data_IF_422449012790
#
_entry.id   IF_422449012790
#
_cell.length_a   1.000
_cell.length_b   1.000
_cell.length_c   1.000
_cell.angle_alpha   90.00
_cell.angle_beta   90.00
_cell.angle_gamma   90.00
#
_symmetry.space_group_name_H-M   'P 1'
#
loop_
_entity.id
_entity.type
_entity.pdbx_description
1 polymer ?
#
# COMPACT_ATOMS: atom_id res chain seq x y z
N UNK A 1 9.33 -17.70 23.49
CA UNK A 1 8.06 -17.39 22.44
C UNK A 1 9.29 -16.36 21.51
N UNK A 2 9.07 -17.37 20.08
CA UNK A 2 10.24 -16.66 18.74
C UNK A 2 10.31 -15.48 18.59
N UNK A 3 10.64 -14.58 18.69
CA UNK A 3 10.75 -12.45 18.68
C UNK A 3 10.72 -12.93 16.92
N UNK A 4 10.00 -12.05 16.63
CA UNK A 4 10.11 -12.12 14.76
C UNK A 4 10.07 -10.17 14.60
N UNK A 5 10.92 -10.15 13.90
CA UNK A 5 10.70 -8.50 13.52
C UNK A 5 9.89 -8.29 12.06
N UNK A 6 8.94 -8.02 11.77
CA UNK A 6 8.55 -7.49 10.59
C UNK A 6 9.02 -6.11 9.84
N UNK A 7 9.22 -6.24 8.48
CA UNK A 7 9.69 -5.30 7.24
C UNK A 7 9.02 -5.43 6.28
N UNK A 8 7.97 -4.14 6.77
CA UNK A 8 7.41 -3.84 5.30
C UNK A 8 6.45 -2.08 5.12
N UNK A 9 6.06 -1.25 4.25
CA UNK A 9 5.93 -0.25 4.18
C UNK A 9 5.17 0.74 5.07
N UNK A 10 5.84 1.54 6.03
CA UNK A 10 5.22 1.99 7.15
C UNK A 10 3.86 2.81 6.74
N UNK A 11 3.31 2.95 5.67
CA UNK A 11 2.19 3.81 4.89
C UNK A 11 1.48 4.13 5.90
N UNK A 12 1.99 5.30 6.53
CA UNK A 12 0.37 5.93 7.62
C UNK A 12 -0.12 6.95 6.63
N UNK A 13 -0.58 6.26 5.66
CA UNK A 13 -1.31 7.34 4.96
C UNK A 13 -2.31 6.13 3.50
N UNK A 14 -1.75 4.90 3.41
CA UNK A 14 -2.58 3.85 2.79
C UNK A 14 -2.91 2.68 3.37
N UNK A 15 -4.30 2.58 3.07
CA UNK A 15 -5.21 1.54 4.06
C UNK A 15 -4.21 0.06 3.43
N UNK A 16 -4.11 -0.38 2.37
CA UNK A 16 -3.64 -1.37 2.00
C UNK A 16 -2.11 -1.53 3.08
N UNK A 17 -1.33 -0.63 2.75
CA UNK A 17 -0.12 -0.99 3.58
C UNK A 17 -0.26 -1.37 5.09
N UNK A 18 -0.98 -0.51 5.61
CA UNK A 18 -1.30 -0.59 7.49
C UNK A 18 -2.40 -2.04 7.53
N UNK A 19 -3.14 -1.95 6.67
CA UNK A 19 -4.24 -3.40 6.80
C UNK A 19 -3.10 -4.72 6.85
N UNK A 20 -2.63 -4.69 5.77
CA UNK A 20 -1.78 -5.84 5.54
C UNK A 20 -0.50 -6.03 6.23
N UNK A 21 -0.17 -5.61 7.30
CA UNK A 21 0.98 -5.02 8.69
C UNK A 21 0.26 -5.39 9.71
N UNK A 22 -1.10 -4.83 9.99
CA UNK A 22 -1.96 -5.99 11.16
C UNK A 22 -2.22 -7.01 11.05
N UNK A 23 -2.51 -7.58 9.95
CA UNK A 23 -2.77 -8.82 9.30
C UNK A 23 -1.73 -9.72 9.50
N UNK A 24 -0.78 -9.59 9.09
CA UNK A 24 0.81 -10.50 9.64
C UNK A 24 1.19 -10.78 10.71
N UNK A 25 1.15 -9.28 11.63
CA UNK A 25 1.36 -9.16 12.82
C UNK A 25 0.39 -10.22 13.68
N UNK A 26 -1.12 -10.27 13.67
CA UNK A 26 -1.55 -11.01 14.15
C UNK A 26 -1.46 -12.65 13.38
N UNK A 27 -1.49 -12.58 12.46
CA UNK A 27 -1.11 -14.20 12.23
C UNK A 27 0.15 -14.82 13.02
N UNK A 28 1.12 -14.05 13.10
CA UNK A 28 2.53 -14.76 13.54
C UNK A 28 2.03 -14.76 14.89
N UNK A 29 1.50 -13.92 15.75
CA UNK A 29 0.71 -14.13 17.15
C UNK A 29 0.09 -15.11 17.45
N UNK A 30 -0.55 -15.21 16.39
CA UNK A 30 -1.43 -16.30 16.36
C UNK A 30 -0.19 -18.22 16.56
N UNK A 31 0.32 -18.26 15.61
CA UNK A 31 1.06 -19.13 15.85
C UNK A 31 3.00 -19.20 17.25
N UNK A 32 2.39 -18.47 18.12
CA UNK A 32 2.83 -18.09 19.20
C UNK A 32 4.21 -17.62 19.57
N UNK A 33 4.22 -16.28 18.45
CA UNK A 33 5.82 -15.47 18.55
C UNK A 33 5.08 -14.37 18.71
N UNK A 34 6.46 -13.67 19.35
CA UNK A 34 6.52 -12.30 19.86
C UNK A 34 6.79 -11.04 18.56
N UNK A 35 5.85 -10.99 17.57
CA UNK A 35 6.07 -10.28 16.27
C UNK A 35 5.52 -8.91 16.38
N UNK A 36 6.10 -8.09 15.99
CA UNK A 36 6.52 -6.70 16.06
C UNK A 36 7.02 -6.06 15.08
N UNK A 37 6.42 -4.84 14.55
CA UNK A 37 6.53 -3.91 13.07
C UNK A 37 7.81 -3.13 13.52
N UNK A 38 9.32 -3.65 12.82
CA UNK A 38 10.41 -2.31 13.08
C UNK A 38 9.79 -0.95 11.91
N UNK A 39 10.24 -0.19 12.31
CA UNK A 39 10.35 1.04 11.66
C UNK A 39 11.31 1.28 10.28
N UNK A 40 10.89 1.80 9.31
CA UNK A 40 12.14 1.84 8.31
C UNK A 40 12.03 3.11 7.70
N UNK A 41 13.15 4.02 8.37
CA UNK A 41 13.35 4.98 7.78
C UNK A 41 14.00 5.31 6.80
N UNK A 42 13.18 5.58 5.62
CA UNK A 42 13.65 5.96 4.29
C UNK A 42 14.14 7.14 4.41
N UNK A 43 15.50 7.78 4.18
CA UNK A 43 15.82 8.89 3.76
C UNK A 43 15.07 9.12 2.52
N UNK A 44 14.26 10.20 2.44
CA UNK A 44 13.60 10.30 2.16
C UNK A 44 13.64 10.20 0.31
N UNK A 45 13.44 9.11 -0.33
CA UNK A 45 13.49 9.18 -2.09
C UNK A 45 12.94 10.87 -2.63
N UNK A 46 13.82 11.37 -2.48
CA UNK A 46 13.69 12.45 -3.75
C UNK A 46 13.56 11.40 -4.57
N UNK A 47 11.75 11.71 -4.81
CA UNK A 47 11.18 11.49 -5.96
C UNK A 47 12.49 12.14 -7.11
N UNK A 48 12.67 11.49 -7.67
CA UNK A 48 13.83 11.62 -8.60
C UNK A 48 13.25 12.46 -10.04
N UNK A 49 13.74 13.94 -9.64
CA UNK A 49 12.86 15.15 -10.47
C UNK A 49 13.33 15.10 -11.58
N UNK A 50 12.40 14.40 -12.44
CA UNK A 50 12.19 13.74 -13.39
C UNK A 50 13.25 14.90 -14.84
N UNK A 51 13.75 14.66 -14.91
CA UNK A 51 15.16 15.84 -15.70
C UNK A 51 14.87 16.01 -17.01
N UNK A 52 14.74 17.96 -16.81
CA UNK A 52 13.81 18.46 -17.86
C UNK A 52 13.89 17.72 -19.19
N UNK A 53 14.87 17.32 -20.05
CA UNK A 53 14.52 16.58 -20.94
C UNK A 53 13.00 15.32 -21.33
N UNK A 54 12.78 14.68 -20.16
CA UNK A 54 11.58 13.48 -20.41
C UNK A 54 10.22 14.76 -20.17
N UNK A 55 9.86 16.08 -20.16
CA UNK A 55 9.09 16.70 -20.06
C UNK A 55 8.52 17.67 -21.84
N UNK A 56 9.54 17.65 -22.35
CA UNK A 56 9.49 17.98 -23.53
C UNK A 56 8.44 17.37 -24.44
N UNK A 57 9.35 15.83 -24.29
CA UNK A 57 8.94 14.79 -25.41
C UNK A 57 7.73 14.20 -24.51
N UNK A 58 6.79 14.73 -23.35
CA UNK A 58 5.70 14.06 -22.64
C UNK A 58 4.26 15.10 -23.13
N UNK A 59 4.47 15.88 -24.16
CA UNK A 59 3.47 17.29 -24.44
C UNK A 59 3.30 16.79 -25.52
N UNK A 60 4.37 16.31 -26.63
CA UNK A 60 3.87 15.80 -27.78
C UNK A 60 2.45 14.39 -27.72
N UNK A 61 1.30 15.16 -28.35
CA UNK A 61 0.17 14.04 -28.16
C UNK A 61 -0.18 13.96 -26.60
N UNK A 62 -0.58 15.15 -26.31
CA UNK A 62 -1.96 14.67 -25.20
C UNK A 62 -2.66 16.37 -25.37
N UNK A 63 -3.89 15.58 -24.72
CA UNK A 63 -5.34 16.53 -24.91
C UNK A 63 -4.67 17.68 -24.40
N UNK A 64 -5.12 18.78 -25.03
CA UNK A 64 -5.36 19.92 -24.00
C UNK A 64 -6.20 20.20 -23.13
N UNK A 65 -7.49 19.10 -23.05
CA UNK A 65 -7.97 19.00 -22.02
C UNK A 65 -7.28 18.57 -20.97
N UNK A 66 -6.16 17.88 -21.07
CA UNK A 66 -5.81 16.76 -19.80
C UNK A 66 -4.77 17.94 -19.19
N UNK A 67 -4.22 19.05 -19.84
CA UNK A 67 -3.22 19.87 -19.55
C UNK A 67 -3.79 21.23 -18.79
N UNK A 68 -5.50 21.20 -19.28
CA UNK A 68 -6.33 22.26 -18.58
C UNK A 68 -6.59 21.32 -17.10
N UNK A 69 -7.13 20.25 -17.06
CA UNK A 69 -7.30 19.67 -15.93
C UNK A 69 -5.77 19.84 -14.65
N UNK A 70 -5.04 19.33 -15.24
CA UNK A 70 -3.62 19.95 -14.60
C UNK A 70 -3.38 20.92 -14.12
N UNK A 71 -3.41 21.99 -14.62
CA UNK A 71 -3.45 23.26 -14.57
C UNK A 71 -4.18 23.61 -13.60
N UNK A 72 -5.92 23.31 -14.06
CA UNK A 72 -6.54 23.74 -12.40
C UNK A 72 -6.47 22.48 -11.04
N UNK A 73 -5.77 21.60 -10.86
CA UNK A 73 -5.86 20.69 -10.07
C UNK A 73 -4.47 21.22 -9.19
N UNK A 74 -2.94 22.00 -10.00
CA UNK A 74 -2.27 22.57 -9.34
C UNK A 74 -2.21 23.97 -8.84
N UNK A 75 -3.15 24.70 -9.94
CA UNK A 75 -3.47 25.90 -8.97
C UNK A 75 -4.83 25.58 -7.81
N UNK A 76 -5.67 24.70 -7.52
CA UNK A 76 -6.72 24.70 -6.69
C UNK A 76 -5.28 23.77 -5.62
N UNK A 77 -4.59 23.22 -5.52
CA UNK A 77 -3.33 23.04 -4.49
C UNK A 77 -2.78 24.08 -4.07
N UNK A 78 -2.29 24.87 -4.87
CA UNK A 78 -1.72 25.92 -4.41
C UNK A 78 -2.16 26.78 -3.55
N UNK A 79 -3.59 27.44 -4.23
CA UNK A 79 -4.70 28.17 -3.12
C UNK A 79 -5.20 27.32 -1.92
N UNK A 80 -5.00 25.95 -1.89
CA UNK A 80 -5.80 25.04 -0.65
C UNK A 80 -4.48 24.58 0.31
N UNK A 81 -3.34 25.11 -0.53
CA UNK A 81 -2.20 24.16 0.20
C UNK A 81 -1.87 24.38 1.67
N UNK A 82 -3.10 24.62 2.75
CA UNK A 82 -2.85 24.77 3.53
C UNK A 82 -4.20 23.31 4.28
N UNK A 83 -5.22 23.70 3.36
CA UNK A 83 -6.10 22.86 3.84
C UNK A 83 -5.41 21.31 3.23
N UNK A 84 -4.93 21.84 2.25
CA UNK A 84 -4.28 20.11 1.53
C UNK A 84 -3.08 19.67 2.76
N UNK A 85 -2.39 20.50 3.20
CA UNK A 85 -1.92 20.00 4.46
C UNK A 85 -2.45 19.51 5.41
N UNK A 86 -3.22 20.18 5.96
CA UNK A 86 -3.76 20.04 7.34
C UNK A 86 -4.35 18.70 6.94
N UNK A 87 -5.50 18.57 6.25
CA UNK A 87 -5.82 17.33 5.96
C UNK A 87 -5.48 16.23 5.47
N UNK A 88 -3.85 15.75 5.28
CA UNK A 88 -2.83 14.97 5.03
C UNK A 88 -2.11 15.32 6.60
N UNK A 89 -2.44 15.86 7.56
CA UNK A 89 -1.38 15.40 9.03
C UNK A 89 -2.96 15.01 9.53
N UNK A 90 -4.30 15.62 9.61
CA UNK A 90 -5.14 14.58 10.18
C UNK A 90 -5.03 13.07 9.52
N UNK A 91 -4.87 12.83 8.37
CA UNK A 91 -5.13 11.81 7.82
C UNK A 91 -3.91 11.30 8.46
N UNK A 92 -2.62 11.49 8.41
CA UNK A 92 -1.75 11.10 9.05
C UNK A 92 -1.84 10.30 10.50
N UNK A 93 -2.01 11.70 11.37
CA UNK A 93 -2.48 11.09 12.36
C UNK A 93 -3.51 10.44 13.49
N UNK A 94 -4.62 9.99 12.32
CA UNK A 94 -5.47 9.03 12.12
C UNK A 94 -5.04 7.37 11.74
N UNK A 95 -4.13 7.29 11.24
CA UNK A 95 -3.63 6.01 10.71
C UNK A 95 -2.67 6.02 11.83
N UNK A 96 -1.36 6.99 12.64
CA UNK A 96 -0.84 6.63 13.68
C UNK A 96 -1.62 5.64 14.92
N UNK A 97 -2.89 6.67 15.14
CA UNK A 97 -3.93 5.98 16.06
C UNK A 97 -4.63 4.20 15.66
N UNK A 98 -4.34 4.47 14.81
CA UNK A 98 -5.08 2.71 14.67
C UNK A 98 -3.43 2.02 14.38
N UNK A 99 -2.62 2.56 14.01
CA UNK A 99 -1.15 1.62 14.58
C UNK A 99 -1.01 1.54 15.92
N UNK A 100 -0.67 2.85 16.95
CA UNK A 100 -0.95 2.25 18.40
C UNK A 100 -1.96 1.78 18.42
N UNK A 101 -3.03 1.23 18.46
CA UNK A 101 -4.14 0.93 19.12
C UNK A 101 -4.12 -0.26 18.67
N UNK A 102 -3.63 -1.30 17.16
CA UNK A 102 -3.83 -2.36 16.59
C UNK A 102 -2.62 -2.80 16.14
N UNK A 103 -1.18 -2.53 16.28
CA UNK A 103 -0.12 -2.43 15.70
C UNK A 103 1.20 -2.57 16.60
N UNK A 104 1.81 -3.68 17.05
CA UNK A 104 2.89 -3.42 17.69
C UNK A 104 4.20 -2.60 16.84
N UNK A 105 4.21 -1.65 17.15
CA UNK A 105 5.77 -0.98 16.10
C UNK A 105 6.50 -0.67 17.36
N UNK A 106 7.65 -0.83 16.38
CA UNK A 106 8.80 -0.65 17.45
C UNK A 106 9.23 0.74 17.69
N UNK A 107 10.19 1.60 18.56
CA UNK A 107 10.10 2.72 19.33
C UNK A 107 11.36 3.27 18.67
N UNK A 108 12.16 2.86 17.80
CA UNK A 108 13.29 3.07 17.24
C UNK A 108 13.00 2.74 15.46
N UNK A 109 13.47 3.01 14.57
CA UNK A 109 13.51 2.47 13.53
C UNK A 109 15.12 2.28 12.85
N UNK A 110 14.98 1.92 11.50
CA UNK A 110 16.29 0.93 10.88
C UNK A 110 16.60 1.66 9.39
N UNK A 111 17.62 1.89 9.16
CA UNK A 111 17.28 2.62 7.50
C UNK A 111 18.55 1.85 6.81
N UNK A 112 18.71 1.80 5.49
CA UNK A 112 19.47 1.23 4.65
C UNK A 112 21.38 1.36 4.95
N UNK A 113 21.90 0.45 5.55
CA UNK A 113 23.39 -0.07 5.53
C UNK A 113 23.72 0.70 6.95
N UNK A 114 22.50 1.54 8.08
CA UNK A 114 22.77 1.26 9.06
C UNK A 114 21.98 0.82 10.33
N UNK A 115 22.29 -0.15 10.75
CA UNK A 115 21.47 -1.27 11.69
C UNK A 115 22.21 -1.68 13.35
N UNK A 116 21.90 -1.55 14.53
CA UNK A 116 22.76 -1.74 15.58
C UNK A 116 22.72 -3.06 15.34
N UNK A 117 23.72 -4.26 15.39
CA UNK A 117 23.99 -5.23 15.90
C UNK A 117 22.97 -6.31 17.02
N UNK A 118 23.23 -5.36 18.14
CA UNK A 118 22.71 -5.34 19.19
C UNK A 118 20.66 -5.83 19.09
N UNK A 119 20.37 -5.20 18.17
CA UNK A 119 19.07 -4.89 17.85
C UNK A 119 18.79 -6.19 16.80
N UNK A 120 19.53 -6.89 16.00
CA UNK A 120 19.68 -7.62 15.00
C UNK A 120 19.87 -9.25 16.10
N UNK A 121 20.07 -9.45 16.84
CA UNK A 121 20.81 -10.19 17.89
C UNK A 121 19.57 -10.40 18.64
N UNK A 122 18.66 -9.62 19.04
CA UNK A 122 17.18 -9.65 20.31
C UNK A 122 16.16 -10.59 19.19
N UNK A 123 16.33 -10.39 17.99
CA UNK A 123 15.80 -11.27 16.73
C UNK A 123 15.60 -12.85 16.57
N UNK A 124 14.91 -13.18 16.66
CA UNK A 124 14.76 -14.72 15.86
C UNK A 124 14.88 -14.75 14.26
N UNK A 125 13.72 -14.11 13.94
CA UNK A 125 13.61 -13.84 12.39
C UNK A 125 13.49 -12.58 12.26
N UNK A 126 13.55 -12.61 11.24
CA UNK A 126 12.80 -11.51 10.59
C UNK A 126 11.96 -11.68 9.06
N UNK A 127 10.91 -11.07 8.70
CA UNK A 127 10.12 -11.19 8.01
C UNK A 127 9.48 -9.95 6.83
N UNK A 128 10.05 -9.77 5.72
CA UNK A 128 9.35 -9.31 4.56
C UNK A 128 8.56 -9.38 4.32
N UNK A 129 7.53 -8.56 4.13
CA UNK A 129 5.86 -8.39 3.50
C UNK A 129 5.10 -7.91 4.39
N UNK A 130 3.44 -7.94 3.79
CA UNK A 130 3.18 -8.26 2.29
C UNK A 130 3.60 -6.92 1.68
N UNK A 131 2.69 -6.29 0.35
CA UNK A 131 2.63 -5.17 -0.18
C UNK A 131 3.70 -5.40 -1.20
N UNK A 132 4.17 -3.90 -1.60
CA UNK A 132 5.03 -3.92 -2.55
C UNK A 132 6.35 -3.38 -2.08
N UNK A 133 6.65 -4.30 -1.11
CA UNK A 133 8.31 -4.30 -0.32
C UNK A 133 8.72 -4.59 -1.21
N UNK A 134 9.25 -4.73 -2.02
CA UNK A 134 10.37 -5.02 -3.83
C UNK A 134 9.70 -4.35 -4.54
N UNK A 135 8.93 -3.10 -4.68
CA UNK A 135 8.62 -2.28 -5.74
C UNK A 135 10.13 -1.17 -5.95
N UNK A 136 10.93 -1.85 -7.43
CA UNK A 136 12.26 -0.91 -7.41
C UNK A 136 11.98 0.42 -7.35
N UNK A 137 10.86 0.85 -7.86
CA UNK A 137 10.10 2.68 -8.31
C UNK A 137 10.27 2.82 -6.61
N UNK A 138 10.41 2.33 -5.63
CA UNK A 138 9.53 2.40 -4.05
C UNK A 138 10.84 2.43 -3.49
N UNK A 139 11.35 1.24 -3.48
CA UNK A 139 12.57 1.18 -2.96
C UNK A 139 14.23 1.09 -3.36
N UNK A 140 14.37 1.49 -4.91
CA UNK A 140 15.52 1.79 -5.11
C UNK A 140 16.57 1.00 -4.87
N UNK A 141 16.28 -0.28 -4.55
CA UNK A 141 17.21 -1.33 -4.28
C UNK A 141 17.91 -1.31 -2.60
N UNK A 142 16.99 -0.60 -2.02
CA UNK A 142 17.56 -0.51 -0.27
C UNK A 142 17.50 -2.20 0.07
N UNK A 143 18.53 -2.72 0.80
CA UNK A 143 18.90 -3.67 0.91
C UNK A 143 17.98 -4.00 2.32
N UNK A 144 17.65 -3.31 3.32
CA UNK A 144 16.27 -3.44 4.08
C UNK A 144 15.42 -3.90 3.62
N UNK A 145 14.76 -3.61 3.00
CA UNK A 145 13.27 -4.94 2.75
C UNK A 145 13.12 -6.01 2.01
N UNK A 146 14.45 -6.49 1.73
CA UNK A 146 14.89 -7.89 1.42
C UNK A 146 15.33 -8.59 2.46
N UNK A 147 16.01 -8.03 3.47
CA UNK A 147 16.51 -8.38 5.00
C UNK A 147 17.93 -8.35 5.05
N UNK A 148 18.23 -7.53 4.08
CA UNK A 148 19.92 -7.60 3.69
C UNK A 148 21.15 -7.08 5.03
N UNK A 149 20.31 -7.01 5.91
CA UNK A 149 21.22 -6.49 7.62
C UNK A 149 21.19 -7.64 8.19
N UNK A 150 20.14 -8.62 8.29
CA UNK A 150 19.78 -10.42 8.72
C UNK A 150 20.77 -10.85 8.69
N UNK A 151 21.20 -12.02 9.34
CA UNK A 151 21.64 -13.22 8.78
C UNK A 151 21.17 -13.85 7.95
N UNK A 152 21.53 -14.75 6.86
CA UNK A 152 20.63 -15.23 6.29
C UNK A 152 19.20 -16.25 6.28
N UNK A 153 20.13 -16.97 7.28
CA UNK A 153 18.81 -18.44 8.23
C UNK A 153 18.37 -17.56 9.25
N UNK A 154 17.94 -16.05 9.38
CA UNK A 154 16.78 -15.34 9.40
C UNK A 154 16.23 -14.67 8.70
N UNK A 155 16.16 -14.91 7.40
CA UNK A 155 15.60 -14.15 6.31
C UNK A 155 14.06 -14.69 6.10
N UNK A 156 13.18 -14.40 5.98
CA UNK A 156 12.02 -15.13 5.74
C UNK A 156 11.02 -13.91 4.83
N UNK A 157 10.56 -14.25 3.63
CA UNK A 157 9.62 -13.31 3.04
C UNK A 157 8.45 -14.25 2.80
N UNK A 158 7.45 -13.52 3.49
CA UNK A 158 5.96 -13.18 3.17
C UNK A 158 4.94 -12.63 2.20
N UNK A 159 4.62 -13.40 1.09
CA UNK A 159 3.91 -12.44 0.11
C UNK A 159 4.28 -11.13 -0.46
N UNK A 160 6.09 -11.28 -0.71
CA UNK A 160 6.62 -9.92 -0.79
C UNK A 160 6.30 -9.21 -2.33
N UNK A 161 5.66 -8.81 -2.75
CA UNK A 161 5.22 -8.09 -3.95
C UNK A 161 6.45 -7.23 -4.85
N UNK A 162 6.50 -7.49 -6.20
CA UNK A 162 7.49 -6.51 -6.84
C UNK A 162 6.59 -5.51 -7.50
N UNK A 163 5.42 -5.43 -7.88
CA UNK A 163 4.36 -4.89 -7.87
C UNK A 163 4.51 -4.70 -9.55
N UNK A 164 5.67 -4.59 -10.26
CA UNK A 164 6.04 -4.48 -11.92
C UNK A 164 6.30 -6.32 -12.25
N UNK A 165 5.95 -6.10 -13.42
CA UNK A 165 5.77 -7.00 -14.27
C UNK A 165 7.83 -7.37 -15.04
N UNK A 166 8.38 -6.73 -14.43
CA UNK A 166 10.06 -6.52 -15.09
C UNK A 166 10.94 -6.08 -13.79
N UNK A 167 11.79 -6.40 -13.33
CA UNK A 167 12.74 -5.30 -12.94
C UNK A 167 13.64 -4.31 -13.77
N UNK A 168 13.47 -3.27 -13.35
CA UNK A 168 14.90 -2.63 -14.32
C UNK A 168 16.43 -3.04 -14.46
N UNK A 169 17.02 -3.04 -15.63
CA UNK A 169 17.90 -3.36 -15.52
C UNK A 169 19.02 -3.04 -14.72
N UNK A 170 19.16 -1.76 -14.33
CA UNK A 170 19.72 -1.07 -13.34
C UNK A 170 19.90 -1.84 -11.74
N UNK A 171 18.53 -2.63 -11.25
CA UNK A 171 18.70 -3.41 -9.98
C UNK A 171 18.86 -4.38 -10.08
N UNK A 172 18.44 -5.55 -11.34
CA UNK A 172 18.63 -6.73 -11.67
C UNK A 172 19.86 -7.35 -10.86
N UNK A 173 21.10 -6.41 -10.67
CA UNK A 173 22.37 -7.48 -10.19
C UNK A 173 22.22 -7.25 -8.71
N UNK A 174 21.70 -6.02 -7.88
CA UNK A 174 21.73 -5.78 -6.57
C UNK A 174 20.46 -6.92 -5.99
N UNK A 175 18.93 -7.08 -7.03
CA UNK A 175 18.13 -7.99 -6.09
C UNK A 175 18.41 -9.49 -6.83
N UNK A 176 19.24 -9.90 -7.66
CA UNK A 176 20.04 -11.06 -7.37
C UNK A 176 20.43 -11.36 -6.23
N UNK A 177 21.28 -10.07 -5.81
CA UNK A 177 22.29 -10.67 -4.66
C UNK A 177 21.16 -10.68 -3.45
N UNK A 178 20.47 -10.27 -3.33
CA UNK A 178 19.22 -9.56 -2.41
C UNK A 178 18.64 -11.28 -2.22
N UNK A 179 18.07 -11.48 -3.53
CA UNK A 179 16.92 -12.67 -3.67
C UNK A 179 17.78 -14.09 -2.68
N UNK A 180 18.79 -13.60 -3.57
CA UNK A 180 19.69 -15.30 -3.23
C UNK A 180 19.76 -15.76 -1.76
N UNK A 181 19.71 -14.22 -1.22
CA UNK A 181 20.55 -14.87 0.22
C UNK A 181 18.97 -14.68 1.38
N UNK A 182 18.05 -14.90 0.64
CA UNK A 182 16.78 -14.59 1.83
C UNK A 182 16.49 -16.74 1.04
N UNK A 183 16.44 -17.44 2.39
CA UNK A 183 16.22 -19.25 2.27
C UNK A 183 14.57 -19.52 2.18
N UNK A 184 13.88 -18.62 2.57
CA UNK A 184 12.38 -18.38 2.29
C UNK A 184 11.60 -17.83 1.90
N UNK A 185 11.89 -18.18 0.11
CA UNK A 185 10.58 -17.13 -0.48
C UNK A 185 9.10 -17.39 -0.75
N UNK A 186 8.21 -16.60 -0.20
CA UNK A 186 7.02 -16.27 -1.02
C UNK A 186 6.55 -15.19 -1.43
N UNK A 187 6.01 -15.47 -2.40
CA UNK A 187 5.66 -14.02 -3.20
C UNK A 187 4.07 -13.72 -3.13
N UNK A 188 3.42 -12.68 -3.64
CA UNK A 188 2.22 -12.37 -3.95
C UNK A 188 1.51 -12.89 -4.96
N UNK A 189 1.72 -12.82 -5.86
CA UNK A 189 1.80 -12.95 -7.73
C UNK A 189 2.38 -13.90 -8.27
N UNK A 190 2.10 -14.33 -9.22
CA UNK A 190 2.29 -15.59 -10.23
C UNK A 190 3.48 -14.89 -10.30
N UNK A 191 3.70 -13.71 -11.12
CA UNK A 191 4.60 -13.53 -12.14
C UNK A 191 5.88 -13.24 -11.64
N UNK A 192 6.12 -12.60 -10.20
CA UNK A 192 6.81 -12.52 -8.81
C UNK A 192 7.66 -13.93 -8.71
N UNK A 193 7.07 -15.01 -9.20
CA UNK A 193 8.27 -16.24 -9.20
C UNK A 193 8.54 -16.57 -10.17
N UNK A 194 8.94 -16.17 -11.61
CA UNK A 194 9.24 -16.15 -12.65
C UNK A 194 10.58 -15.33 -12.20
N UNK A 195 10.02 -13.94 -12.22
CA UNK A 195 10.71 -12.71 -11.57
C UNK A 195 12.43 -13.27 -10.62
N UNK A 196 11.84 -14.06 -9.69
CA UNK A 196 12.99 -14.48 -9.01
C UNK A 196 13.55 -15.72 -9.49
N UNK A 197 13.00 -16.74 -10.31
CA UNK A 197 13.71 -18.28 -10.89
C UNK A 197 14.46 -17.09 -12.17
N UNK A 198 14.51 -16.02 -12.96
CA UNK A 198 15.31 -15.73 -13.87
C UNK A 198 16.65 -14.78 -13.17
N UNK A 199 16.31 -14.33 -12.33
CA UNK A 199 17.19 -13.58 -11.49
C UNK A 199 18.23 -14.58 -10.82
N UNK A 200 17.82 -15.77 -9.94
CA UNK A 200 18.44 -16.75 -8.83
C UNK A 200 18.63 -17.81 -9.18
N UNK A 201 17.45 -18.08 -9.83
CA UNK A 201 17.46 -19.89 -10.41
C UNK A 201 16.48 -20.89 -9.18
N UNK A 202 16.54 -19.56 -8.27
CA UNK A 202 15.61 -20.67 -6.93
C UNK A 202 14.22 -19.84 -7.44
N UNK A 203 12.90 -21.56 -6.53
CA UNK A 203 11.91 -21.66 -6.91
C UNK A 203 11.67 -20.53 -5.55
N UNK A 204 10.27 -19.82 -5.69
CA UNK A 204 9.52 -19.12 -4.40
C UNK A 204 7.86 -19.26 -5.14
N UNK A 205 7.69 -19.49 -3.19
CA UNK A 205 5.99 -20.18 -2.89
C UNK A 205 4.88 -19.09 -3.53
N UNK A 206 3.63 -19.49 -3.98
CA UNK A 206 2.76 -18.05 -4.40
C UNK A 206 2.07 -18.03 -2.68
N UNK A 207 1.85 -16.78 -2.10
CA UNK A 207 0.74 -17.09 -0.90
C UNK A 207 -0.40 -15.96 -1.36
N UNK A 208 -1.22 -16.23 -0.63
CA UNK A 208 -2.16 -14.94 -0.57
C UNK A 208 -1.90 -13.89 0.36
N UNK A 209 -2.37 -12.43 -0.19
CA UNK A 209 -2.25 -11.52 1.48
C UNK A 209 -2.51 -11.66 2.25
N UNK A 210 -1.48 -11.47 3.53
CA UNK A 210 -1.74 -11.75 5.02
C UNK A 210 -3.36 -11.03 5.36
N UNK A 211 -4.03 -10.00 4.89
CA UNK A 211 -5.13 -9.49 4.34
C UNK A 211 -6.35 -10.92 4.25
N UNK A 212 -6.01 -11.58 3.64
CA UNK A 212 -6.92 -12.84 3.32
C UNK A 212 -6.60 -13.56 4.60
N UNK A 213 -5.72 -13.87 5.43
CA UNK A 213 -5.60 -15.10 6.11
C UNK A 213 -6.59 -14.22 7.60
N UNK A 214 -7.00 -13.47 7.59
CA UNK A 214 -7.95 -12.95 9.11
C UNK A 214 -9.74 -13.01 8.13
N UNK A 215 -10.43 -13.50 9.10
CA UNK A 215 -11.88 -13.71 8.62
C UNK A 215 -12.73 -12.43 8.70
N UNK A 216 -13.63 -12.41 8.30
CA UNK A 216 -14.57 -11.35 8.49
C UNK A 216 -15.03 -11.18 9.22
N UNK A 217 -15.12 -11.26 10.68
CA UNK A 217 -15.52 -11.43 11.71
C UNK A 217 -14.14 -10.75 12.83
N UNK A 218 -12.56 -11.22 12.55
CA UNK A 218 -11.87 -10.25 12.90
C UNK A 218 -11.31 -9.13 12.26
N UNK A 219 -12.31 -9.03 11.30
CA UNK A 219 -11.99 -7.51 10.65
C UNK A 219 -13.11 -6.76 11.06
N UNK A 220 -14.29 -7.03 11.28
CA UNK A 220 -15.10 -6.47 11.74
C UNK A 220 -15.13 -5.58 13.07
N UNK A 221 -14.14 -7.09 14.25
CA UNK A 221 -13.80 -6.30 15.36
C UNK A 221 -12.61 -5.34 15.51
N UNK A 222 -11.97 -4.54 14.79
CA UNK A 222 -11.42 -3.62 14.96
C UNK A 222 -12.10 -2.58 13.95
N UNK A 223 -13.13 -2.70 12.80
CA UNK A 223 -14.42 -1.73 12.11
C UNK A 223 -14.42 -0.55 13.33
N UNK A 224 -14.46 0.44 12.69
CA UNK A 224 -14.98 1.41 13.21
C UNK A 224 -16.01 2.44 12.32
N UNK A 225 -17.76 2.66 12.80
CA UNK A 225 -18.25 3.03 12.06
C UNK A 225 -17.47 4.81 11.70
N UNK A 226 -17.35 5.21 10.35
CA UNK A 226 -17.33 6.66 9.78
C UNK A 226 -18.31 7.68 10.56
N UNK A 227 -17.80 8.39 11.13
CA UNK A 227 -18.36 9.77 11.16
C UNK A 227 -19.60 10.10 10.04
N UNK A 228 -19.07 10.35 9.27
CA UNK A 228 -19.21 10.55 7.58
C UNK A 228 -19.84 9.89 6.67
N UNK A 229 -20.12 8.65 7.20
CA UNK A 229 -20.83 8.18 6.24
C UNK A 229 -22.29 8.15 5.72
N UNK A 230 -22.62 8.04 4.64
CA UNK A 230 -24.13 8.54 4.51
C UNK A 230 -25.01 7.18 4.76
N UNK A 231 -26.30 7.64 5.62
CA UNK A 231 -27.55 7.30 5.86
C UNK A 231 -28.17 6.01 4.60
N UNK A 232 -28.47 6.64 3.46
CA UNK A 232 -28.52 6.63 2.56
C UNK A 232 -27.72 5.06 1.86
N UNK A 233 -28.11 4.44 0.44
CA UNK A 233 -27.07 3.20 -0.23
C UNK A 233 -26.37 4.15 -0.73
N UNK A 234 -24.93 3.52 -0.80
CA UNK A 234 -23.72 4.37 -1.57
C UNK A 234 -23.24 3.55 -1.84
N UNK A 235 -22.21 3.62 -3.57
CA UNK A 235 -21.23 3.59 -4.27
C UNK A 235 -20.44 4.10 -3.50
N UNK A 236 -18.90 3.38 -2.83
CA UNK A 236 -17.74 3.98 -2.79
C UNK A 236 -16.93 3.82 -3.86
N UNK A 237 -16.06 4.74 -3.31
CA UNK A 237 -14.96 5.11 -4.31
C UNK A 237 -13.91 4.93 -4.12
N UNK A 238 -12.52 4.01 -4.28
CA UNK A 238 -11.16 3.96 -3.41
C UNK A 238 -10.04 4.07 -4.81
N UNK A 239 -9.71 5.07 -5.30
CA UNK A 239 -8.95 5.30 -6.20
C UNK A 239 -7.56 5.51 -5.60
N UNK A 240 -5.95 4.60 -6.50
CA UNK A 240 -4.70 5.53 -6.09
C UNK A 240 -4.29 6.14 -7.00
N UNK A 241 -4.45 5.92 -8.46
CA UNK A 241 -3.99 6.45 -9.68
C UNK A 241 -4.68 7.53 -9.61
N UNK A 242 -5.69 8.18 -9.16
CA UNK A 242 -6.90 9.07 -9.48
C UNK A 242 -7.95 8.11 -10.79
N UNK A 243 -8.68 8.84 -11.44
CA UNK A 243 -10.04 8.36 -11.89
C UNK A 243 -9.97 9.60 -12.93
N UNK A 244 -9.96 8.26 -14.42
CA UNK A 244 -9.76 8.79 -15.84
C UNK A 244 -11.01 9.20 -15.81
N UNK A 245 -11.84 10.05 -16.76
CA UNK A 245 -12.85 10.32 -17.05
C UNK A 245 -13.54 9.61 -17.64
N UNK A 246 -12.93 8.43 -18.48
CA UNK A 246 -14.02 7.24 -18.72
C UNK A 246 -14.57 6.79 -17.65
N UNK A 247 -13.74 6.32 -16.78
CA UNK A 247 -13.65 5.23 -15.28
C UNK A 247 -15.07 6.56 -14.69
N UNK A 248 -14.84 7.53 -14.68
CA UNK A 248 -15.79 8.71 -14.02
C UNK A 248 -17.34 8.70 -14.36
N UNK A 249 -17.55 8.59 -15.82
CA UNK A 249 -18.72 8.42 -16.66
C UNK A 249 -19.40 6.92 -16.07
N UNK A 250 -18.18 5.95 -15.82
CA UNK A 250 -19.45 4.71 -15.61
C UNK A 250 -19.84 4.31 -14.57
N UNK A 251 -18.74 5.25 -13.66
CA UNK A 251 -19.14 5.34 -11.92
C UNK A 251 -20.91 5.96 -11.88
N UNK A 252 -20.46 7.31 -12.38
CA UNK A 252 -21.63 8.30 -12.69
C UNK A 252 -22.83 7.21 -12.64
N UNK A 253 -22.89 6.62 -14.21
CA UNK A 253 -23.85 5.98 -14.79
C UNK A 253 -24.13 4.73 -13.62
N UNK A 254 -23.34 3.60 -12.90
CA UNK A 254 -23.96 2.89 -12.42
C UNK A 254 -24.32 3.42 -11.12
N UNK A 255 -24.25 4.55 -10.31
CA UNK A 255 -24.99 5.63 -9.16
C UNK A 255 -26.57 6.14 -9.51
N UNK A 256 -25.78 6.51 -10.50
CA UNK A 256 -27.89 6.76 -11.31
C UNK A 256 -28.76 5.73 -11.37
N UNK A 257 -28.10 4.70 -11.92
CA UNK A 257 -29.09 3.46 -12.31
C UNK A 257 -29.55 2.95 -11.02
N UNK A 258 -29.08 3.10 -10.13
CA UNK A 258 -29.52 2.43 -8.70
C UNK A 258 -29.33 3.28 -7.97
N UNK A 259 -29.68 4.37 -7.84
CA UNK A 259 -29.46 5.56 -6.98
C UNK A 259 -29.18 5.92 -5.76
N UNK A 260 -27.55 5.58 -5.90
CA UNK A 260 -26.99 5.74 -5.26
C UNK A 260 -25.84 6.74 -5.05
N UNK A 261 -25.90 7.07 -3.29
CA UNK A 261 -24.65 8.46 -2.97
C UNK A 261 -22.97 8.19 -3.37
N UNK A 262 -22.70 8.80 -4.06
CA UNK A 262 -21.34 8.36 -4.73
C UNK A 262 -20.37 8.70 -3.14
N UNK A 263 -19.51 8.00 -2.65
CA UNK A 263 -18.45 8.13 -1.98
C UNK A 263 -17.53 8.28 -1.80
N UNK A 264 -16.23 9.33 -1.81
CA UNK A 264 -14.81 8.73 -2.11
C UNK A 264 -14.09 8.94 -0.70
N UNK A 265 -12.80 8.04 -0.67
CA UNK A 265 -12.08 7.82 0.41
C UNK A 265 -10.82 8.05 -0.31
N UNK A 266 -10.44 8.27 -1.46
CA UNK A 266 -9.34 8.55 -2.06
C UNK A 266 -8.69 10.23 -2.62
N UNK A 267 -10.20 11.32 -2.41
CA UNK A 267 -10.10 12.47 -2.84
C UNK A 267 -9.90 13.59 -1.82
N UNK A 268 -8.85 14.33 -1.59
CA UNK A 268 -8.19 15.28 -0.68
C UNK A 268 -9.21 16.40 -0.82
N UNK A 269 -9.93 16.58 -1.41
CA UNK A 269 -10.99 17.82 -1.81
C UNK A 269 -12.26 17.60 -1.18
N UNK A 270 -12.54 15.90 -0.69
CA UNK A 270 -13.66 15.55 -0.32
C UNK A 270 -12.96 15.08 1.05
N UNK A 271 -12.73 16.16 2.22
CA UNK A 271 -11.58 16.05 3.10
C UNK A 271 -12.39 15.45 4.24
N UNK A 272 -14.20 15.20 4.68
CA UNK A 272 -14.34 14.30 5.51
C UNK A 272 -14.35 12.56 5.77
N UNK A 273 -14.19 12.12 3.97
CA UNK A 273 -14.44 10.96 3.52
C UNK A 273 -12.93 9.98 3.67
N UNK A 274 -11.95 12.00 3.65
CA UNK A 274 -10.46 11.12 2.76
C UNK A 274 -9.56 11.46 4.18
N UNK A 275 -10.28 11.59 5.31
CA UNK A 275 -9.64 12.15 6.74
C UNK A 275 -9.96 10.55 7.28
N UNK A 276 -10.64 9.52 6.52
CA UNK A 276 -10.75 7.86 7.26
C UNK A 276 -9.83 7.50 7.79
N UNK A 277 -9.86 6.59 8.47
CA UNK A 277 -8.52 6.00 8.84
C UNK A 277 -8.68 4.09 8.61
N UNK A 278 -8.00 3.66 8.95
CA UNK A 278 -8.05 1.82 8.45
C UNK A 278 -9.15 1.22 8.95
N UNK A 279 -9.64 1.56 10.34
CA UNK A 279 -10.73 1.45 10.68
C UNK A 279 -12.08 1.27 10.05
N UNK A 280 -12.05 2.71 9.61
CA UNK A 280 -12.97 3.17 9.11
C UNK A 280 -13.31 3.01 7.76
N UNK A 281 -12.21 2.31 6.78
CA UNK A 281 -12.20 1.68 5.36
C UNK A 281 -12.98 0.24 5.63
N UNK A 282 -12.92 -0.39 6.57
CA UNK A 282 -13.41 -1.42 6.95
C UNK A 282 -14.96 -1.27 6.94
N UNK A 283 -15.39 -0.51 7.70
CA UNK A 283 -16.67 0.17 7.73
C UNK A 283 -17.52 0.63 6.47
N UNK A 284 -16.88 1.73 5.45
CA UNK A 284 -17.31 2.07 4.40
C UNK A 284 -17.10 0.73 3.36
N UNK A 285 -16.15 0.07 3.37
CA UNK A 285 -16.64 -1.57 2.24
C UNK A 285 -17.56 -2.25 3.19
N UNK A 286 -17.82 -2.30 3.97
CA UNK A 286 -18.80 -3.45 4.67
C UNK A 286 -20.09 -2.76 4.48
N UNK A 287 -20.68 -1.70 4.45
CA UNK A 287 -21.45 -0.89 4.04
C UNK A 287 -22.34 -0.50 3.05
N UNK A 288 -20.88 -0.61 1.72
CA UNK A 288 -21.48 -0.39 0.53
C UNK A 288 -22.41 -1.35 -0.60
N UNK A 289 -23.03 -0.64 -0.97
CA UNK A 289 -23.58 -1.44 -1.82
C UNK A 289 -22.71 -2.09 -3.05
N UNK A 290 -21.92 -1.40 -3.75
CA UNK A 290 -20.80 -1.47 -4.36
C UNK A 290 -19.37 -0.42 -4.42
N UNK A 291 -18.18 -1.45 -4.18
CA UNK A 291 -16.91 -0.63 -4.80
C UNK A 291 -16.69 -0.65 -6.28
N UNK A 292 -16.04 0.80 -6.56
CA UNK A 292 -15.27 0.94 -7.47
C UNK A 292 -13.83 1.24 -7.53
N UNK A 293 -12.60 0.38 -7.74
CA UNK A 293 -11.40 0.67 -7.35
C UNK A 293 -10.70 0.21 -8.62
N UNK A 294 -9.06 1.10 -8.20
CA UNK A 294 -7.81 0.76 -8.82
C UNK A 294 -7.18 -0.13 -7.98
N UNK A 295 -7.30 -0.25 -6.70
CA UNK A 295 -6.10 -0.85 -5.68
C UNK A 295 -6.88 -2.45 -4.96
N UNK A 296 -5.68 -2.82 -5.36
CA UNK A 296 -5.76 -4.22 -5.22
C UNK A 296 -6.36 -4.76 -3.52
N UNK A 297 -5.88 -4.21 -2.50
CA UNK A 297 -6.53 -3.65 -1.14
C UNK A 297 -8.05 -3.97 -1.27
N UNK A 298 -8.45 -2.89 -2.25
CA UNK A 298 -9.83 -2.18 -2.10
C UNK A 298 -10.87 -3.82 -3.03
N UNK A 299 -10.04 -4.74 -3.76
CA UNK A 299 -10.45 -5.66 -4.32
C UNK A 299 -10.69 -6.81 -3.12
N UNK A 300 -9.25 -6.77 -2.34
CA UNK A 300 -9.31 -8.00 -1.25
C UNK A 300 -10.31 -7.64 -0.32
N UNK A 301 -10.59 -6.78 0.31
CA UNK A 301 -11.32 -6.62 1.33
C UNK A 301 -13.07 -6.30 0.83
N UNK A 302 -12.99 -6.36 -0.09
CA UNK A 302 -14.69 -6.57 -1.30
C UNK A 302 -14.88 -7.74 -0.86
N UNK A 303 -13.94 -8.77 -1.04
CA UNK A 303 -13.83 -9.97 -1.22
C UNK A 303 -13.97 -10.63 0.03
N UNK A 304 -13.20 -10.41 0.87
CA UNK A 304 -13.66 -10.74 2.08
C UNK A 304 -14.97 -10.04 2.86
N UNK A 305 -15.59 -8.97 3.06
CA UNK A 305 -16.68 -8.28 3.13
C UNK A 305 -17.97 -9.01 2.50
N UNK A 306 -17.94 -9.53 2.00
CA UNK A 306 -18.58 -10.26 0.72
C UNK A 306 -19.20 -9.05 0.02
N UNK A 307 -18.14 -7.94 -0.18
CA UNK A 307 -19.07 -6.73 -1.58
C UNK A 307 -19.03 -6.71 -2.73
N UNK A 308 -20.08 -6.62 -3.65
CA UNK A 308 -20.04 -6.36 -5.06
C UNK A 308 -18.66 -5.34 -5.73
N UNK A 309 -18.06 -5.52 -6.15
CA UNK A 309 -17.13 -4.61 -6.90
C UNK A 309 -16.45 -4.53 -8.30
N UNK A 310 -15.71 -3.34 -8.77
CA UNK A 310 -15.33 -3.51 -10.36
C UNK A 310 -14.16 -2.83 -10.51
N UNK A 311 -13.42 -3.78 -10.43
CA UNK A 311 -11.97 -3.19 -10.11
C UNK A 311 -11.58 -2.18 -12.18
N UNK A 312 -10.89 -1.33 -11.64
CA UNK A 312 -10.55 -0.60 -12.86
C UNK A 312 -8.81 -0.76 -13.19
N UNK A 313 -8.84 -0.71 -14.38
CA UNK A 313 -6.95 -0.55 -14.69
C UNK A 313 -6.46 0.45 -13.98
N UNK A 314 -5.05 0.46 -13.47
CA UNK A 314 -4.70 1.93 -12.79
C UNK A 314 -4.19 2.51 -13.84
N UNK A 315 -4.79 3.68 -14.57
CA UNK A 315 -3.78 4.65 -15.81
C UNK A 315 -2.94 5.49 -14.64
N UNK A 316 -1.79 5.47 -15.57
CA UNK A 316 -0.58 6.50 -14.75
C UNK A 316 -0.96 7.54 -14.96
N UNK A 317 -2.14 8.32 -14.67
CA UNK A 317 -2.05 9.61 -14.26
C UNK A 317 -1.19 10.11 -12.63
N UNK A 318 -0.16 10.83 -13.05
CA UNK A 318 0.12 11.19 -11.16
C UNK A 318 -0.14 11.12 -10.29
N UNK A 319 0.25 9.98 -9.55
CA UNK A 319 0.09 9.20 -7.88
C UNK A 319 -0.19 10.33 -7.09
N UNK A 320 -1.86 9.70 -6.97
CA UNK A 320 -1.54 10.73 -5.44
C UNK A 320 -1.02 11.14 -4.62
N UNK A 321 -0.12 11.01 -4.86
CA UNK A 321 1.35 11.79 -4.18
C UNK A 321 2.47 12.61 -4.80
N UNK A 322 1.83 12.83 -5.65
CA UNK A 322 2.95 14.12 -6.71
C UNK A 322 2.01 15.56 -7.15
#
# INVERSE_FOLDING_TARGET
MKKVGIITLNGYFNYGNRLQNYALERVLRSFYCDASTIKVQNRSASISKDTGLSKLQRIAGKDVREIIDKVQRKTWNIIHKNEVRESGRIRTDVFKDFTKKHIRETDFAISDGAINKDIIEQYDFFVAGSDQVWNPYYVQGFSTYFLGFAPKEKRISYAASFGVSSIPNEYKKKYRGFLKDIPHLSVREKNATQIIKDLTGKDALVHVDPTMLLTKDQWLGISKKASNKPDSEYLLTYFLGGIPKEHERRIKQIAQSKDLTIVNLGDIREKDTYRSGPSEFIDYINDCSILCTDSFHGAVFSILLEKPFVVYDRVASNSMYS
#
